data_IF_097850340434
#
_entry.id   IF_097850340434
#
_cell.length_a   1.000
_cell.length_b   1.000
_cell.length_c   1.000
_cell.angle_alpha   90.00
_cell.angle_beta   90.00
_cell.angle_gamma   90.00
#
_symmetry.space_group_name_H-M   'P 1'
#
loop_
_entity.id
_entity.type
_entity.pdbx_description
1 polymer ?
#
# COMPACT_ATOMS: atom_id res chain seq x y z
N UNK A 1 -2.31 -16.87 10.96
CA UNK A 1 -2.69 -15.77 9.95
C UNK A 1 -2.96 -14.66 10.79
N UNK A 2 -2.32 -13.36 10.62
CA UNK A 2 -2.46 -12.11 11.12
C UNK A 2 -3.01 -11.17 9.95
N UNK A 3 -3.72 -10.21 10.34
CA UNK A 3 -4.08 -8.78 9.47
C UNK A 3 -2.74 -8.29 9.04
N UNK A 4 -2.31 -7.68 8.39
CA UNK A 4 -1.05 -7.06 7.67
C UNK A 4 -1.13 -5.86 8.62
N UNK A 5 -1.70 -5.22 9.13
CA UNK A 5 -1.22 -4.47 10.43
C UNK A 5 -0.10 -5.02 11.48
N UNK A 6 -1.54 -6.04 11.73
CA UNK A 6 -1.01 -6.51 13.25
C UNK A 6 0.22 -7.46 12.74
N UNK A 7 0.61 -8.10 11.46
CA UNK A 7 1.77 -8.58 11.29
C UNK A 7 2.94 -7.86 11.05
N UNK A 8 2.75 -6.06 10.50
CA UNK A 8 3.23 -5.28 10.64
C UNK A 8 4.41 -4.98 12.00
N UNK A 9 3.64 -5.18 12.94
CA UNK A 9 3.98 -4.90 14.13
C UNK A 9 4.98 -5.69 15.20
N UNK A 10 5.24 -6.74 14.58
CA UNK A 10 5.47 -7.99 14.88
C UNK A 10 6.53 -8.52 14.30
N UNK A 11 7.09 -7.91 12.78
CA UNK A 11 7.92 -8.42 12.22
C UNK A 11 9.35 -7.98 12.96
N UNK A 12 10.32 -8.66 12.72
CA UNK A 12 11.48 -8.56 12.96
C UNK A 12 12.92 -8.84 11.86
N UNK A 13 13.61 -8.50 11.58
CA UNK A 13 15.37 -8.31 11.10
C UNK A 13 15.15 -10.05 10.71
N UNK A 14 15.17 -10.96 12.11
CA UNK A 14 15.80 -12.21 11.77
C UNK A 14 14.45 -13.59 11.57
N UNK A 15 12.68 -12.60 11.56
CA UNK A 15 12.09 -13.93 11.71
C UNK A 15 10.83 -13.24 10.64
N UNK A 16 10.62 -14.23 10.04
CA UNK A 16 9.32 -13.93 8.78
C UNK A 16 7.79 -14.24 9.57
N UNK A 17 6.91 -13.24 9.03
CA UNK A 17 5.83 -13.16 9.35
C UNK A 17 4.54 -13.56 8.36
N UNK A 18 3.72 -14.88 8.58
CA UNK A 18 2.75 -15.08 7.88
C UNK A 18 1.40 -14.40 7.76
N UNK A 19 1.11 -13.49 6.85
CA UNK A 19 -0.19 -12.97 7.06
C UNK A 19 -1.11 -13.45 6.19
N UNK A 20 -2.51 -13.07 6.32
CA UNK A 20 -3.52 -13.11 6.23
C UNK A 20 -3.97 -11.74 5.67
N UNK A 21 -3.96 -11.88 4.14
CA UNK A 21 -4.17 -10.76 2.99
C UNK A 21 -5.40 -11.17 2.43
N UNK A 22 -6.24 -10.30 2.58
CA UNK A 22 -7.52 -10.06 1.40
C UNK A 22 -7.36 -9.76 0.23
N UNK A 23 -6.91 -10.57 -1.23
CA UNK A 23 -6.55 -9.65 -2.47
C UNK A 23 -6.54 -8.35 -2.69
N UNK A 24 -5.78 -7.83 -2.34
CA UNK A 24 -5.30 -6.46 -2.78
C UNK A 24 -5.94 -5.29 -4.03
N UNK A 25 -6.39 -6.79 -4.69
CA UNK A 25 -7.16 -6.15 -6.13
C UNK A 25 -8.10 -5.62 -6.08
N UNK A 26 -9.30 -6.35 -5.00
CA UNK A 26 -10.36 -5.89 -4.47
C UNK A 26 -10.59 -4.94 -4.03
N UNK A 27 -9.63 -4.23 -3.03
CA UNK A 27 -9.50 -3.03 -2.69
C UNK A 27 -9.19 -1.38 -3.35
N UNK A 28 -8.61 -2.31 -4.90
CA UNK A 28 -8.52 -1.20 -5.77
C UNK A 28 -9.33 -1.15 -7.03
N UNK A 29 -10.04 -2.13 -6.84
CA UNK A 29 -10.96 -1.90 -8.14
C UNK A 29 -12.15 -1.53 -7.15
N UNK A 30 -12.26 -1.32 -6.11
CA UNK A 30 -13.85 -0.78 -5.42
C UNK A 30 -13.53 0.72 -5.78
N UNK A 31 -12.41 0.99 -5.67
CA UNK A 31 -12.10 2.20 -5.60
C UNK A 31 -11.66 3.13 -7.08
N UNK A 32 -11.49 1.89 -7.53
CA UNK A 32 -10.92 2.59 -9.50
C UNK A 32 -12.67 2.50 -10.18
N UNK A 33 -13.66 2.06 -9.54
CA UNK A 33 -14.88 1.78 -10.20
C UNK A 33 -15.60 2.59 -9.89
N UNK A 34 -15.43 3.13 -8.55
CA UNK A 34 -16.33 4.41 -8.21
C UNK A 34 -15.59 5.80 -8.65
N UNK A 35 -14.29 6.30 -9.37
CA UNK A 35 -14.06 6.94 -9.95
C UNK A 35 -12.60 7.08 -10.85
N UNK A 36 -12.72 8.17 -11.20
CA UNK A 36 -11.03 8.23 -12.54
C UNK A 36 -10.18 7.86 -12.02
N UNK A 37 -9.16 7.12 -12.48
CA UNK A 37 -7.76 7.14 -13.02
C UNK A 37 -6.92 8.20 -13.18
N UNK A 38 -5.67 8.18 -12.59
CA UNK A 38 -4.61 9.36 -13.27
C UNK A 38 -3.97 8.08 -13.54
N UNK A 39 -3.26 8.29 -14.84
CA UNK A 39 -2.26 7.70 -15.62
C UNK A 39 -0.84 8.84 -16.65
N UNK A 40 0.45 8.49 -16.05
CA UNK A 40 1.31 9.18 -16.51
C UNK A 40 2.34 7.88 -16.55
N UNK A 41 3.66 8.09 -17.51
CA UNK A 41 4.88 7.66 -17.76
C UNK A 41 5.03 8.76 -16.33
N UNK A 42 6.45 7.60 -16.04
CA UNK A 42 7.56 8.61 -15.03
C UNK A 42 8.35 7.10 -14.65
N UNK A 43 9.21 7.60 -13.09
CA UNK A 43 10.41 6.98 -12.97
C UNK A 43 9.72 6.24 -11.59
N UNK A 44 11.02 5.25 -11.05
CA UNK A 44 11.01 4.75 -9.64
C UNK A 44 11.49 5.78 -8.93
N UNK A 45 10.64 5.94 -7.64
CA UNK A 45 10.58 6.85 -6.78
C UNK A 45 11.71 6.30 -5.43
N UNK A 46 12.77 5.16 -5.59
CA UNK A 46 13.85 4.98 -5.27
C UNK A 46 14.80 5.24 -6.24
N UNK A 47 16.07 5.10 -6.09
CA UNK A 47 17.31 5.08 -6.98
C UNK A 47 17.19 3.48 -7.44
N UNK A 48 17.58 3.74 -8.68
CA UNK A 48 18.61 4.48 -9.71
C UNK A 48 17.87 5.31 -10.16
N UNK A 49 16.28 5.49 -9.92
CA UNK A 49 15.13 6.40 -10.39
C UNK A 49 14.81 5.94 -11.61
N UNK A 50 15.14 5.15 -12.80
CA UNK A 50 14.39 4.90 -13.89
C UNK A 50 13.70 5.05 -14.43
N UNK A 51 13.07 5.58 -15.87
CA UNK A 51 11.91 6.24 -16.30
C UNK A 51 11.37 5.10 -17.06
N UNK A 52 10.81 4.35 -16.43
CA UNK A 52 10.31 2.90 -16.90
C UNK A 52 9.09 2.88 -16.51
N UNK A 53 8.19 3.33 -15.92
CA UNK A 53 6.99 3.16 -14.88
C UNK A 53 6.16 3.45 -15.72
N UNK A 54 4.51 3.32 -15.85
CA UNK A 54 3.83 3.96 -15.59
C UNK A 54 3.21 3.48 -14.39
N UNK A 55 3.14 5.05 -14.25
CA UNK A 55 1.57 5.27 -12.90
C UNK A 55 0.51 5.01 -13.07
N UNK A 56 -0.28 4.66 -12.01
CA UNK A 56 -1.70 4.42 -12.31
C UNK A 56 -1.99 5.37 -10.58
N UNK A 57 -3.00 6.74 -10.64
CA UNK A 57 -3.24 6.98 -9.23
C UNK A 57 -4.52 7.09 -8.77
N UNK A 58 -5.64 6.52 -8.53
CA UNK A 58 -6.74 6.30 -7.75
C UNK A 58 -6.58 7.58 -6.58
N UNK A 59 -7.21 8.90 -7.32
CA UNK A 59 -7.80 9.82 -6.46
C UNK A 59 -7.96 9.89 -5.35
N UNK A 60 -9.26 8.93 -4.83
CA UNK A 60 -9.95 8.80 -3.51
C UNK A 60 -8.86 7.97 -2.96
N UNK A 61 -8.56 8.37 -1.45
CA UNK A 61 -7.75 8.38 -0.64
C UNK A 61 -8.34 7.04 0.16
N UNK A 62 -7.67 6.31 0.72
CA UNK A 62 -7.95 4.98 1.68
C UNK A 62 -8.43 5.65 3.04
N UNK A 63 -9.02 5.66 3.62
CA UNK A 63 -9.26 6.02 4.97
C UNK A 63 -9.33 4.93 5.89
N UNK A 64 -8.22 4.69 6.37
CA UNK A 64 -7.97 3.86 8.25
C UNK A 64 -8.36 4.66 9.05
N UNK A 65 -8.71 3.69 9.98
CA UNK A 65 -8.82 4.53 11.42
C UNK A 65 -7.73 5.10 12.11
N UNK A 66 -7.90 6.38 13.11
CA UNK A 66 -6.63 6.91 13.04
C UNK A 66 -5.63 6.21 14.55
N UNK A 67 -6.39 5.38 14.83
CA UNK A 67 -5.55 4.15 15.57
C UNK A 67 -4.18 3.41 14.62
N UNK A 68 -4.63 3.09 13.79
CA UNK A 68 -4.03 2.42 12.26
C UNK A 68 -2.16 3.29 12.08
N UNK A 69 -2.87 4.60 11.93
CA UNK A 69 -1.80 5.39 11.66
C UNK A 69 -0.76 5.66 12.34
N UNK A 70 -0.77 5.44 13.49
CA UNK A 70 0.30 5.62 15.04
C UNK A 70 1.50 4.68 14.85
N UNK A 71 1.36 3.21 14.20
CA UNK A 71 2.38 2.45 14.07
C UNK A 71 3.32 2.90 12.91
N UNK A 72 3.02 4.02 12.12
CA UNK A 72 3.28 4.21 10.81
C UNK A 72 4.43 5.62 11.04
N UNK A 73 4.02 6.25 12.41
CA UNK A 73 4.74 7.41 12.75
C UNK A 73 5.91 6.64 14.17
N UNK A 74 6.75 5.91 13.73
CA UNK A 74 7.88 5.86 14.68
C UNK A 74 8.95 6.26 14.06
N UNK A 75 9.16 7.63 14.82
CA UNK A 75 10.39 8.44 14.97
C UNK A 75 10.18 8.44 16.37
#
# INVERSE_FOLDING_TARGET
MVPVLDGMDIVTPEEWQTVKLTPYADLINTKVDANRVYNYPGSLTTPACDEIVDWWVVPTPFRSPQRTWSVYRQT
#
